data_IF_020293115453
#
_entry.id   IF_020293115453
#
_cell.length_a   1.000
_cell.length_b   1.000
_cell.length_c   1.000
_cell.angle_alpha   90.00
_cell.angle_beta   90.00
_cell.angle_gamma   90.00
#
_symmetry.space_group_name_H-M   'P 1'
#
loop_
_entity.id
_entity.type
_entity.pdbx_description
1 polymer ?
#
# COMPACT_ATOMS: atom_id res chain seq x y z
N UNK A 1 22.36 -0.48 -10.09
CA UNK A 1 20.91 -1.21 -10.48
C UNK A 1 20.72 -1.85 -9.28
N UNK A 2 21.25 -2.48 -8.24
CA UNK A 2 21.06 -2.98 -7.15
C UNK A 2 20.55 -2.44 -6.53
N UNK A 3 20.56 -1.25 -5.84
CA UNK A 3 19.42 0.03 -5.40
C UNK A 3 18.34 0.39 -5.40
N UNK A 4 17.95 -0.11 -7.01
CA UNK A 4 16.64 0.49 -7.60
C UNK A 4 15.76 -0.73 -7.18
N UNK A 5 16.72 -2.13 -7.20
CA UNK A 5 15.83 -3.13 -6.98
C UNK A 5 15.22 -3.06 -5.59
N UNK A 6 16.43 -3.07 -4.50
CA UNK A 6 16.23 -3.20 -2.76
C UNK A 6 15.37 -1.86 -2.74
N UNK A 7 15.15 -0.91 -3.31
CA UNK A 7 13.77 0.85 -2.94
C UNK A 7 12.57 -0.28 -3.77
N UNK A 8 12.50 -0.91 -4.58
CA UNK A 8 11.32 -1.40 -4.73
C UNK A 8 10.59 -2.36 -4.02
N UNK A 9 11.79 -3.36 -3.70
CA UNK A 9 11.38 -4.66 -2.71
C UNK A 9 11.26 -3.90 -1.21
N UNK A 10 11.53 -2.46 -0.87
CA UNK A 10 11.27 -1.75 0.67
C UNK A 10 9.47 -1.53 0.49
N UNK A 11 9.54 -0.90 -1.30
CA UNK A 11 8.10 0.02 -0.90
C UNK A 11 6.73 -1.09 -1.11
N UNK A 12 7.21 -2.57 -1.49
CA UNK A 12 5.73 -3.59 -1.73
C UNK A 12 6.07 -4.29 -0.48
N UNK A 13 7.18 -4.22 0.30
CA UNK A 13 7.20 -4.70 1.90
C UNK A 13 6.22 -4.12 2.78
N UNK A 14 6.58 -2.31 2.77
CA UNK A 14 5.58 -1.41 3.44
C UNK A 14 4.46 -1.65 2.86
N UNK A 15 4.11 -1.74 1.70
CA UNK A 15 2.79 -2.05 1.15
C UNK A 15 1.73 -3.11 2.03
N UNK A 16 2.89 -4.27 2.11
CA UNK A 16 2.19 -5.31 2.85
C UNK A 16 1.50 -4.96 4.09
N UNK A 17 2.47 -4.77 5.05
CA UNK A 17 2.61 -4.46 6.53
C UNK A 17 1.24 -3.43 6.81
N UNK A 18 1.15 -2.55 5.44
CA UNK A 18 0.23 -1.07 5.72
C UNK A 18 -1.22 -2.14 5.86
N UNK A 19 -1.29 -2.28 4.16
CA UNK A 19 -2.57 -3.12 3.93
C UNK A 19 -3.04 -4.65 4.73
N UNK A 20 -2.04 -4.77 5.81
CA UNK A 20 -2.65 -5.82 6.65
C UNK A 20 -3.14 -5.03 7.84
N UNK A 21 -2.35 -4.11 8.25
CA UNK A 21 -3.04 -3.23 9.11
C UNK A 21 -4.36 -2.65 8.71
N UNK A 22 -4.63 -2.45 7.72
CA UNK A 22 -6.28 -2.15 7.15
C UNK A 22 -6.82 -3.50 7.34
N UNK A 23 -6.49 -4.12 6.70
CA UNK A 23 -7.36 -5.64 6.77
C UNK A 23 -8.00 -5.89 8.49
N UNK A 24 -7.01 -6.11 8.81
CA UNK A 24 -7.05 -6.49 10.47
C UNK A 24 -8.50 -5.36 11.55
N UNK A 25 -7.87 -4.30 10.83
CA UNK A 25 -8.49 -3.23 11.65
C UNK A 25 -10.18 -2.99 11.30
N UNK A 26 -10.30 -3.41 9.76
CA UNK A 26 -11.95 -3.54 9.48
C UNK A 26 -12.75 -4.70 10.22
N UNK A 27 -11.87 -5.28 10.40
CA UNK A 27 -12.37 -6.90 11.24
C UNK A 27 -12.48 -6.55 12.63
N UNK A 28 -11.52 -5.83 13.22
CA UNK A 28 -12.27 -5.23 14.73
C UNK A 28 -13.16 -4.25 14.62
N UNK A 29 -13.52 -3.54 13.43
CA UNK A 29 -14.61 -2.83 13.66
C UNK A 29 -15.74 -3.24 13.49
N UNK A 30 -16.32 -4.39 13.20
CA UNK A 30 -16.95 -5.45 13.25
C UNK A 30 -16.85 -6.14 14.71
N UNK A 31 -16.19 -5.75 15.37
CA UNK A 31 -16.11 -6.30 16.48
C UNK A 31 -15.86 -7.83 16.35
N UNK A 32 -15.13 -8.38 15.77
CA UNK A 32 -14.74 -9.59 15.15
C UNK A 32 -12.97 -10.02 15.38
N UNK A 33 -12.65 -9.69 16.91
CA UNK A 33 -11.06 -9.56 17.10
C UNK A 33 -10.61 -11.31 16.96
N UNK A 34 -11.54 -12.13 17.00
CA UNK A 34 -10.60 -13.15 16.84
C UNK A 34 -10.39 -13.38 15.49
N UNK A 35 -11.29 -13.01 14.41
CA UNK A 35 -10.82 -12.80 12.69
C UNK A 35 -9.85 -12.10 12.63
N UNK A 36 -9.76 -10.87 13.24
CA UNK A 36 -8.36 -9.86 12.90
C UNK A 36 -7.35 -10.51 13.38
N UNK A 37 -7.35 -11.51 14.32
CA UNK A 37 -5.83 -12.09 15.25
C UNK A 37 -4.76 -12.28 14.27
N UNK A 38 -5.05 -13.31 13.07
CA UNK A 38 -4.66 -13.48 12.31
C UNK A 38 -3.37 -12.85 11.19
N UNK A 39 -4.27 -11.90 11.17
CA UNK A 39 -3.99 -10.45 10.25
C UNK A 39 -2.90 -9.85 10.92
N UNK A 40 -3.24 -9.40 12.17
CA UNK A 40 -2.28 -8.94 13.01
C UNK A 40 -1.31 -9.74 13.05
N UNK A 41 -1.15 -10.76 13.00
CA UNK A 41 -0.16 -11.63 13.32
C UNK A 41 1.12 -11.77 12.14
N UNK A 42 0.08 -11.90 11.02
CA UNK A 42 1.09 -11.68 9.89
C UNK A 42 1.38 -10.22 9.39
N UNK A 43 1.14 -9.25 10.02
CA UNK A 43 1.53 -7.89 10.02
C UNK A 43 2.97 -7.95 10.98
N UNK A 44 2.77 -8.55 12.17
CA UNK A 44 3.73 -8.28 12.88
C UNK A 44 4.89 -9.22 12.29
N UNK A 45 4.99 -10.40 11.99
CA UNK A 45 6.00 -10.77 11.50
C UNK A 45 6.76 -10.54 10.31
N UNK A 46 5.57 -9.63 8.98
CA UNK A 46 6.22 -8.45 7.95
C UNK A 46 7.22 -7.13 8.78
N UNK A 47 6.51 -6.66 9.84
CA UNK A 47 7.41 -5.98 10.58
C UNK A 47 8.82 -6.68 10.84
N UNK A 48 9.24 -7.68 11.63
CA UNK A 48 10.39 -8.31 12.13
C UNK A 48 10.89 -8.23 10.34
N UNK A 49 10.56 -8.93 9.45
CA UNK A 49 11.13 -9.14 8.20
C UNK A 49 12.11 -7.85 7.80
N UNK A 50 10.85 -6.89 8.01
CA UNK A 50 11.48 -4.91 7.74
C UNK A 50 12.13 -4.72 8.34
N UNK A 51 12.60 -5.60 9.48
CA UNK A 51 13.95 -4.86 10.76
C UNK A 51 14.91 -5.22 10.02
N UNK A 52 15.04 -7.02 9.87
CA UNK A 52 15.97 -7.76 9.48
C UNK A 52 16.70 -7.19 8.16
N UNK A 53 15.79 -6.98 7.34
CA UNK A 53 16.49 -6.12 5.75
C UNK A 53 17.09 -4.76 5.95
N UNK A 54 16.40 -4.09 6.85
CA UNK A 54 16.77 -2.61 6.59
C UNK A 54 16.91 -2.31 7.77
N UNK A 55 16.68 -2.61 9.20
CA UNK A 55 16.96 -2.04 10.09
C UNK A 55 16.36 -1.51 10.83
N UNK A 56 14.63 -1.80 10.28
CA UNK A 56 14.14 -0.52 10.56
C UNK A 56 12.73 -1.36 10.32
N UNK A 57 11.47 -1.61 11.51
CA UNK A 57 10.36 -2.10 11.62
C UNK A 57 9.59 -1.58 10.42
N UNK A 58 9.94 -0.49 10.35
CA UNK A 58 9.20 0.94 9.08
C UNK A 58 9.75 1.37 8.03
N UNK A 59 10.89 0.83 7.43
CA UNK A 59 11.88 1.51 6.82
C UNK A 59 12.28 2.97 7.17
N UNK A 60 11.79 3.70 8.15
CA UNK A 60 12.59 4.46 8.61
C UNK A 60 14.28 5.04 8.56
N UNK A 61 15.00 6.01 7.46
CA UNK A 61 16.48 5.79 7.29
C UNK A 61 16.87 4.59 6.38
N UNK A 62 15.97 3.85 5.96
CA UNK A 62 16.39 3.00 4.79
C UNK A 62 16.89 3.39 3.67
N UNK A 63 15.99 4.69 3.09
CA UNK A 63 16.60 5.28 1.82
C UNK A 63 17.26 6.48 2.01
N UNK A 64 18.18 6.57 0.88
CA UNK A 64 18.85 8.25 1.25
C UNK A 64 18.52 8.20 -0.66
N UNK A 65 19.24 9.74 -0.78
CA UNK A 65 19.39 10.22 -2.04
C UNK A 65 20.40 9.52 -2.86
N UNK A 66 20.12 8.92 -4.16
CA UNK A 66 21.19 8.17 -4.70
C UNK A 66 21.07 6.51 -4.37
N UNK A 67 20.03 6.23 -3.13
CA UNK A 67 19.90 4.86 -3.32
C UNK A 67 19.67 4.66 -1.77
N UNK A 68 20.17 3.34 -1.15
CA UNK A 68 19.91 3.11 0.12
C UNK A 68 21.06 2.60 1.04
N UNK A 69 20.40 2.55 2.13
CA UNK A 69 21.49 2.97 3.50
C UNK A 69 22.58 1.87 4.28
N UNK A 70 21.63 0.80 3.54
CA UNK A 70 22.64 -0.85 3.64
C UNK A 70 21.94 -1.92 2.37
N UNK A 71 22.49 -2.97 1.96
CA UNK A 71 22.79 -4.01 1.31
C UNK A 71 21.98 -4.83 2.50
N UNK A 72 20.93 -5.91 1.52
CA UNK A 72 20.87 -7.24 2.13
C UNK A 72 21.36 -8.50 1.43
N UNK A 73 21.61 -9.04 2.19
CA UNK A 73 22.59 -10.31 1.90
C UNK A 73 21.86 -11.13 1.01
N UNK A 74 22.63 -12.44 0.36
CA UNK A 74 21.49 -12.83 -0.56
C UNK A 74 20.91 -13.79 0.30
N UNK A 75 21.59 -14.56 1.37
CA UNK A 75 21.27 -15.66 2.12
C UNK A 75 19.60 -15.40 2.76
N UNK A 76 19.82 -13.74 3.09
CA UNK A 76 19.04 -13.36 3.84
C UNK A 76 17.48 -12.88 2.88
N UNK A 77 17.58 -12.92 1.34
CA UNK A 77 16.59 -12.68 0.45
C UNK A 77 15.91 -14.37 -0.12
N UNK A 78 17.40 -14.95 -0.04
CA UNK A 78 16.43 -16.53 -0.06
C UNK A 78 15.42 -16.95 0.86
N UNK A 79 15.85 -17.03 2.14
CA UNK A 79 15.34 -16.97 2.97
C UNK A 79 13.83 -16.08 3.09
N UNK A 80 13.47 -14.88 2.95
CA UNK A 80 12.20 -13.80 2.60
C UNK A 80 11.64 -14.71 1.51
N UNK A 81 12.12 -15.44 0.36
CA UNK A 81 11.61 -15.89 -0.19
C UNK A 81 10.49 -17.19 -0.11
N UNK A 82 11.61 -18.14 0.82
CA UNK A 82 10.62 -19.26 1.34
C UNK A 82 9.68 -18.84 2.35
N UNK A 83 10.19 -17.94 3.52
CA UNK A 83 8.92 -17.37 4.43
C UNK A 83 7.62 -16.75 3.57
N UNK A 84 8.08 -16.10 2.36
CA UNK A 84 6.64 -15.31 1.76
C UNK A 84 5.59 -16.70 1.10
N UNK A 85 6.28 -17.78 0.87
CA UNK A 85 5.09 -18.75 -0.01
C UNK A 85 4.39 -19.36 0.79
N UNK A 86 4.81 -19.57 2.09
CA UNK A 86 4.30 -19.72 3.77
C UNK A 86 2.99 -18.86 3.95
N UNK A 87 3.79 -17.48 3.75
CA UNK A 87 3.00 -16.54 4.16
C UNK A 87 1.96 -16.23 2.91
N UNK A 88 1.86 -16.70 1.95
CA UNK A 88 0.77 -16.35 1.46
C UNK A 88 -0.43 -17.48 1.34
N UNK A 89 -0.06 -18.61 1.77
CA UNK A 89 -0.69 -19.93 1.62
C UNK A 89 -1.93 -18.83 3.36
N UNK A 90 -0.91 -19.01 4.33
CA UNK A 90 -1.68 -18.34 5.09
C UNK A 90 -2.43 -16.57 5.73
N UNK A 91 -2.16 -16.14 4.18
CA UNK A 91 -3.04 -14.73 4.08
C UNK A 91 -3.83 -15.33 3.69
N UNK A 92 -4.32 -15.77 2.51
CA UNK A 92 -5.55 -16.21 2.25
C UNK A 92 -6.01 -16.76 3.00
N UNK A 93 -5.92 -18.35 3.41
CA UNK A 93 -6.57 -18.67 5.10
C UNK A 93 -7.49 -17.62 5.87
N UNK A 94 -6.40 -16.78 6.14
CA UNK A 94 -6.84 -15.20 7.16
C UNK A 94 -7.92 -14.67 6.73
N UNK A 95 -8.19 -13.94 5.82
CA UNK A 95 -8.87 -13.33 5.27
C UNK A 95 -9.93 -14.44 4.58
N UNK A 96 -9.92 -14.94 4.55
CA UNK A 96 -11.05 -16.42 4.21
C UNK A 96 -11.81 -16.61 5.24
N UNK A 97 -11.42 -16.86 6.34
CA UNK A 97 -11.53 -17.07 7.85
C UNK A 97 -12.54 -15.76 8.27
N UNK A 98 -11.36 -14.34 8.11
CA UNK A 98 -12.53 -13.20 8.59
C UNK A 98 -13.68 -12.88 7.86
N UNK A 99 -14.19 -13.34 6.46
CA UNK A 99 -15.30 -13.07 6.29
C UNK A 99 -16.19 -13.91 6.16
N UNK A 100 -16.14 -15.28 6.71
CA UNK A 100 -16.58 -16.56 6.75
C UNK A 100 -17.64 -16.62 7.39
N UNK A 101 -17.89 -15.90 8.31
CA UNK A 101 -19.66 -15.19 9.10
C UNK A 101 -20.30 -14.93 8.72
N UNK A 102 -21.51 -14.89 8.48
CA UNK A 102 -22.34 -14.52 7.75
C UNK A 102 -22.70 -13.12 8.36
N UNK A 103 -22.80 -13.28 9.95
CA UNK A 103 -22.50 -11.50 10.63
C UNK A 103 -21.63 -11.02 10.02
N UNK A 104 -20.59 -11.32 9.77
CA UNK A 104 -19.58 -10.56 9.21
C UNK A 104 -19.33 -9.94 8.20
N UNK A 105 -19.76 -10.94 7.17
CA UNK A 105 -19.97 -11.03 5.46
C UNK A 105 -21.22 -9.71 5.63
N UNK A 106 -22.51 -9.62 6.35
CA UNK A 106 -23.52 -8.59 5.82
C UNK A 106 -22.91 -7.37 6.06
N UNK A 107 -22.15 -7.24 7.59
CA UNK A 107 -22.04 -5.97 7.58
C UNK A 107 -20.80 -5.49 6.75
N UNK A 108 -20.30 -6.10 5.82
CA UNK A 108 -19.31 -5.64 4.86
C UNK A 108 -19.65 -5.62 3.70
N UNK A 109 -20.40 -6.32 3.00
CA UNK A 109 -21.45 -6.24 1.96
C UNK A 109 -22.14 -5.03 2.01
N UNK A 110 -22.41 -4.36 0.80
CA UNK A 110 -23.28 -2.64 0.66
C UNK A 110 -23.27 -1.78 1.72
N UNK A 111 -21.83 -2.04 2.55
CA UNK A 111 -21.65 -0.81 3.53
C UNK A 111 -20.50 0.57 2.44
N UNK A 112 -20.95 1.05 2.63
CA UNK A 112 -20.18 2.23 2.51
C UNK A 112 -19.63 2.67 0.55
N UNK A 113 -20.66 2.40 -0.04
CA UNK A 113 -20.67 2.39 -1.37
C UNK A 113 -20.54 3.47 -2.09
N UNK A 114 -19.23 3.90 -2.67
CA UNK A 114 -18.69 4.29 -3.34
C UNK A 114 -18.77 3.85 -5.32
N UNK A 115 -19.57 5.21 -5.59
CA UNK A 115 -19.61 4.43 -7.03
C UNK A 115 -18.64 5.19 -8.27
N UNK A 116 -18.91 4.44 -9.23
CA UNK A 116 -17.28 5.04 -10.05
C UNK A 116 -17.43 6.65 -10.23
N UNK A 117 -19.06 7.14 -10.65
CA UNK A 117 -18.63 8.48 -11.28
C UNK A 117 -17.92 8.94 -9.85
N UNK A 118 -18.05 8.94 -9.05
CA UNK A 118 -17.40 9.66 -7.89
C UNK A 118 -15.53 9.77 -7.89
N UNK A 119 -15.48 8.66 -8.52
CA UNK A 119 -13.88 8.23 -8.66
C UNK A 119 -13.29 9.23 -9.29
N UNK A 120 -13.69 9.80 -10.65
CA UNK A 120 -13.32 10.62 -11.53
C UNK A 120 -13.07 12.05 -11.32
N UNK A 121 -14.70 12.12 -10.59
CA UNK A 121 -15.12 13.72 -10.10
C UNK A 121 -14.19 14.05 -9.19
N UNK A 122 -13.77 13.16 -8.16
CA UNK A 122 -13.19 13.53 -6.90
C UNK A 122 -11.70 13.03 -6.86
N UNK A 123 -10.80 12.48 -8.35
CA UNK A 123 -9.91 11.81 -8.23
C UNK A 123 -9.40 10.81 -7.64
N UNK A 124 -10.22 10.25 -7.03
CA UNK A 124 -10.26 9.13 -5.94
C UNK A 124 -8.86 8.52 -6.66
N UNK A 125 -7.71 7.66 -5.84
CA UNK A 125 -7.61 6.62 -6.14
C UNK A 125 -6.93 5.70 -5.00
N UNK A 126 -5.60 4.75 -5.88
CA UNK A 126 -5.79 3.42 -4.67
C UNK A 126 -6.85 2.33 -4.57
N UNK A 127 -6.66 1.97 -3.85
CA UNK A 127 -7.70 0.65 -3.20
C UNK A 127 -8.64 0.93 -3.21
N UNK A 128 -9.13 2.20 -2.76
CA UNK A 128 -10.75 2.85 -2.68
C UNK A 128 -11.28 2.90 -4.74
N UNK A 129 -9.96 3.78 -5.31
CA UNK A 129 -10.78 3.54 -6.79
C UNK A 129 -11.10 2.36 -7.52
N UNK A 130 -9.90 1.25 -6.95
CA UNK A 130 -9.77 -0.46 -7.77
C UNK A 130 -11.26 -0.68 -7.58
N UNK A 131 -11.69 -0.56 -6.07
CA UNK A 131 -13.19 -1.07 -5.03
C UNK A 131 -13.97 -0.54 -6.27
N UNK A 132 -13.94 0.41 -7.08
CA UNK A 132 -15.33 1.18 -7.48
C UNK A 132 -14.92 1.31 -8.62
N UNK A 133 -14.99 0.27 -9.54
CA UNK A 133 -14.56 0.04 -10.63
C UNK A 133 -13.41 0.87 -11.65
N UNK A 134 -12.60 1.58 -11.00
CA UNK A 134 -11.46 2.27 -11.57
C UNK A 134 -9.89 1.40 -11.72
N UNK A 135 -9.13 1.30 -12.89
CA UNK A 135 -8.26 0.85 -12.61
C UNK A 135 -6.94 2.08 -12.53
N UNK A 136 -7.17 2.39 -11.56
CA UNK A 136 -5.97 3.32 -10.93
C UNK A 136 -4.66 2.49 -10.30
N UNK A 137 -3.51 2.74 -10.70
CA UNK A 137 -2.55 2.65 -10.28
C UNK A 137 -1.33 3.38 -10.64
N UNK A 138 -0.57 4.24 -10.29
CA UNK A 138 0.35 4.97 -10.36
C UNK A 138 2.00 4.28 -10.88
N UNK A 139 1.95 2.89 -10.31
CA UNK A 139 2.61 1.65 -11.10
C UNK A 139 3.14 0.79 -12.30
N UNK A 140 1.61 1.68 -12.61
CA UNK A 140 1.02 0.95 -14.35
C UNK A 140 1.31 2.35 -14.72
N UNK A 141 0.09 3.83 -14.96
CA UNK A 141 0.03 4.76 -15.39
C UNK A 141 1.28 5.67 -15.65
N UNK A 142 2.31 5.86 -14.30
CA UNK A 142 3.54 6.49 -14.15
C UNK A 142 4.50 5.47 -13.79
N UNK A 143 5.33 4.41 -14.28
CA UNK A 143 5.83 3.57 -13.27
C UNK A 143 7.16 4.18 -13.41
N UNK A 144 7.39 3.95 -11.84
CA UNK A 144 8.92 4.45 -11.41
C UNK A 144 9.64 2.93 -11.09
N UNK A 145 10.43 2.68 -10.52
CA UNK A 145 11.20 2.10 -9.20
C UNK A 145 11.64 1.03 -10.78
N UNK A 146 11.32 -0.30 -10.28
CA UNK A 146 11.20 -1.43 -11.56
C UNK A 146 10.03 -1.69 -11.71
N UNK A 147 9.25 -0.74 -12.06
CA UNK A 147 7.80 -1.28 -12.55
C UNK A 147 7.35 -1.24 -14.26
N UNK A 148 8.56 -0.22 -14.32
CA UNK A 148 8.47 -0.40 -16.39
C UNK A 148 9.00 -2.20 -16.39
N UNK A 149 9.77 -2.59 -15.87
CA UNK A 149 10.17 -4.24 -15.94
C UNK A 149 9.20 -5.18 -15.54
N UNK A 150 8.62 -4.75 -14.10
CA UNK A 150 7.85 -5.89 -13.21
C UNK A 150 6.04 -4.95 -13.10
N UNK A 151 5.53 -5.27 -13.81
CA UNK A 151 4.46 -4.36 -14.15
C UNK A 151 3.64 -5.29 -12.93
N UNK A 152 2.56 -4.14 -11.72
CA UNK A 152 2.30 -4.89 -11.36
C UNK A 152 0.66 -5.43 -12.22
N UNK A 153 -0.01 -6.30 -11.35
CA UNK A 153 -1.89 -7.06 -11.85
C UNK A 153 -2.52 -5.68 -11.04
N UNK A 154 -3.34 -5.07 -12.24
CA UNK A 154 -4.48 -4.67 -11.80
C UNK A 154 -5.44 -4.71 -10.97
N UNK A 155 -6.11 -5.59 -10.00
CA UNK A 155 -7.38 -5.82 -9.60
C UNK A 155 -8.70 -4.80 -9.35
N UNK A 156 -9.72 -5.13 -9.67
CA UNK A 156 -10.89 -4.06 -9.95
C UNK A 156 -11.76 -5.24 -9.80
N UNK A 157 -12.81 -4.03 -8.84
CA UNK A 157 -13.76 -4.52 -8.22
C UNK A 157 -15.05 -3.42 -8.75
N UNK A 158 -15.86 -3.64 -8.81
CA UNK A 158 -17.13 -2.73 -9.36
C UNK A 158 -17.81 -2.22 -8.11
N UNK A 159 -18.25 -2.80 -6.94
CA UNK A 159 -19.06 -3.20 -6.05
C UNK A 159 -19.17 -1.70 -5.47
N UNK A 160 -17.65 -1.08 -4.87
CA UNK A 160 -17.98 0.33 -4.43
C UNK A 160 -17.65 -0.12 -2.88
N UNK A 161 -18.01 -1.27 -2.35
CA UNK A 161 -18.46 -1.13 -0.89
C UNK A 161 -17.24 -1.71 -0.13
N UNK A 162 -17.41 -1.88 1.07
CA UNK A 162 -16.23 -2.23 2.21
C UNK A 162 -15.53 -3.49 1.99
N UNK A 163 -16.65 -4.55 1.21
CA UNK A 163 -16.15 -6.06 0.89
C UNK A 163 -15.12 -5.98 -0.13
N UNK A 164 -15.86 -4.96 -1.08
CA UNK A 164 -14.66 -5.10 -2.36
C UNK A 164 -13.26 -4.30 -1.85
N UNK A 165 -13.52 -3.29 -0.98
CA UNK A 165 -11.98 -2.43 -0.43
C UNK A 165 -11.19 -3.84 -0.54
N UNK A 166 -12.04 -4.71 0.77
CA UNK A 166 -10.91 -5.89 1.45
C UNK A 166 -10.34 -6.60 0.16
N UNK A 167 -11.31 -7.20 -0.31
CA UNK A 167 -10.80 -8.38 -1.52
C UNK A 167 -9.70 -7.36 -2.31
N UNK A 168 -9.55 -5.96 -2.71
CA UNK A 168 -8.84 -5.54 -3.23
C UNK A 168 -7.21 -5.06 -2.52
N UNK A 169 -7.46 -5.19 -1.18
CA UNK A 169 -6.08 -5.06 -0.59
C UNK A 169 -5.74 -6.46 -0.35
N UNK A 170 -6.79 -7.77 -0.28
CA UNK A 170 -5.59 -8.78 0.14
C UNK A 170 -5.42 -9.02 -1.31
N UNK A 171 -5.79 -8.68 -2.80
CA UNK A 171 -5.19 -9.30 -4.03
C UNK A 171 -3.96 -8.28 -4.18
N UNK A 172 -4.10 -7.06 -4.04
CA UNK A 172 -2.68 -6.26 -3.92
C UNK A 172 -1.66 -6.92 -3.23
N UNK A 173 -2.18 -7.83 -1.62
CA UNK A 173 -0.82 -7.79 -1.01
C UNK A 173 -0.38 -9.26 -1.77
N UNK A 174 -0.95 -9.81 -2.53
CA UNK A 174 -0.30 -11.07 -3.26
C UNK A 174 0.27 -11.09 -4.38
N UNK A 175 -0.47 -9.82 -5.03
CA UNK A 175 0.26 -8.80 -6.07
C UNK A 175 1.62 -8.79 -5.85
N UNK A 176 2.08 -8.13 -4.51
CA UNK A 176 3.18 -7.42 -4.00
C UNK A 176 4.14 -9.14 -3.27
N UNK A 177 3.68 -9.74 -3.04
CA UNK A 177 4.53 -10.93 -2.90
C UNK A 177 4.75 -11.90 -4.10
N UNK A 178 4.02 -11.43 -5.15
CA UNK A 178 4.65 -12.01 -6.35
C UNK A 178 5.61 -11.00 -6.81
N UNK A 179 5.30 -9.94 -6.90
CA UNK A 179 6.47 -8.90 -7.33
C UNK A 179 7.80 -9.34 -6.81
N UNK A 180 7.69 -9.18 -5.16
CA UNK A 180 9.01 -9.48 -4.59
C UNK A 180 9.81 -10.08 -4.58
N UNK A 181 8.81 -11.82 -5.02
CA UNK A 181 9.97 -13.01 -5.35
C UNK A 181 10.52 -12.42 -6.97
N UNK A 182 9.86 -11.71 -7.56
CA UNK A 182 10.54 -11.91 -9.00
C UNK A 182 11.58 -10.51 -9.03
N UNK A 183 11.32 -9.65 -8.16
CA UNK A 183 12.84 -8.93 -7.60
C UNK A 183 13.94 -9.80 -7.20
N UNK A 184 13.45 -10.21 -6.16
CA UNK A 184 14.80 -11.26 -5.73
C UNK A 184 15.42 -12.14 -6.14
N UNK A 185 14.60 -12.49 -7.24
CA UNK A 185 15.22 -13.70 -8.15
C UNK A 185 16.49 -13.12 -9.25
N UNK A 186 15.90 -11.66 -9.72
CA UNK A 186 16.50 -11.22 -10.74
C UNK A 186 17.39 -10.22 -10.41
N UNK A 187 17.75 -9.94 -8.85
CA UNK A 187 18.44 -9.14 -7.94
C UNK A 187 19.45 -9.31 -8.39
N UNK A 188 20.41 -7.77 -8.99
CA UNK A 188 21.70 -8.01 -9.40
C UNK A 188 22.85 -7.68 -8.69
N UNK A 189 23.52 -8.02 -8.76
CA UNK A 189 25.11 -7.42 -8.17
C UNK A 189 25.24 -5.97 -8.29
N UNK A 190 25.97 -5.42 -7.24
CA UNK A 190 26.76 -3.62 -7.56
C UNK A 190 26.32 -3.23 -6.36
N UNK A 191 26.57 -1.65 -6.87
CA UNK A 191 26.87 -0.73 -5.95
C UNK A 191 25.16 -0.13 -5.64
N UNK A 192 25.29 0.04 -4.41
CA UNK A 192 23.80 0.46 -3.87
C UNK A 192 23.58 1.86 -3.11
N UNK A 193 24.52 2.72 -3.79
CA UNK A 193 24.51 4.23 -3.91
C UNK A 193 24.92 4.71 -4.81
N UNK A 194 25.01 6.00 -5.19
CA UNK A 194 25.05 6.51 -6.76
C UNK A 194 25.45 8.07 -5.76
N UNK A 195 26.54 8.99 -6.81
CA UNK A 195 26.91 10.13 -6.30
C UNK A 195 25.55 11.20 -7.17
N UNK A 196 25.34 11.95 -6.40
CA UNK A 196 24.53 12.80 -6.79
C UNK A 196 24.74 14.33 -6.33
N UNK A 197 24.56 15.68 -7.32
CA UNK A 197 24.90 17.02 -7.09
C UNK A 197 23.20 17.22 -7.52
N UNK A 198 22.51 18.36 -6.17
CA UNK A 198 21.21 18.80 -6.49
C UNK A 198 21.60 20.11 -7.56
N UNK A 199 20.54 19.86 -7.99
CA UNK A 199 20.82 20.88 -9.11
C UNK A 199 19.73 21.91 -9.35
N UNK A 200 19.76 23.39 -9.52
CA UNK A 200 18.15 24.04 -9.79
C UNK A 200 17.38 23.93 -10.41
N UNK A 201 15.84 24.06 -9.92
CA UNK A 201 14.83 23.31 -10.80
C UNK A 201 13.21 22.62 -9.71
N UNK A 202 12.81 22.21 -10.74
CA UNK A 202 11.55 22.07 -10.15
C UNK A 202 11.49 20.27 -10.31
N UNK A 203 10.87 19.61 -9.86
CA UNK A 203 10.84 18.10 -10.30
C UNK A 203 9.39 17.82 -9.18
N UNK A 204 8.70 17.05 -10.08
CA UNK A 204 7.31 16.21 -9.40
C UNK A 204 8.10 14.71 -9.58
N UNK A 205 6.95 14.35 -8.75
CA UNK A 205 7.51 13.05 -8.37
C UNK A 205 5.68 11.91 -8.07
N UNK A 206 5.50 11.50 -8.92
CA UNK A 206 4.41 10.56 -8.24
C UNK A 206 4.64 9.15 -8.22
N UNK A 207 3.72 8.39 -6.98
CA UNK A 207 4.11 6.98 -6.43
C UNK A 207 3.04 6.47 -5.73
N UNK A 208 2.60 5.57 -5.65
CA UNK A 208 1.65 4.78 -5.09
C UNK A 208 2.00 4.28 -3.54
N UNK A 209 1.15 4.70 -2.90
CA UNK A 209 1.42 4.78 -1.35
C UNK A 209 0.21 3.13 -1.20
N UNK A 210 -0.35 2.93 -0.18
CA UNK A 210 -0.76 1.57 0.64
C UNK A 210 -2.31 2.31 0.12
N UNK A 211 -2.50 3.42 0.43
CA UNK A 211 -3.90 4.29 0.18
C UNK A 211 -3.85 4.33 -1.16
N UNK A 212 -3.42 5.10 -2.15
CA UNK A 212 -3.02 5.37 -3.46
C UNK A 212 -2.18 6.56 -3.57
N UNK A 213 -2.38 7.02 -4.55
CA UNK A 213 -1.56 8.19 -5.38
C UNK A 213 -0.84 9.19 -4.47
N UNK A 214 0.27 9.64 -4.06
CA UNK A 214 1.06 10.75 -3.38
C UNK A 214 1.66 11.41 -4.66
N UNK A 215 1.60 12.82 -4.95
CA UNK A 215 2.39 13.85 -5.85
C UNK A 215 3.46 14.28 -4.82
N UNK A 216 4.55 14.29 -5.10
CA UNK A 216 5.73 14.99 -4.32
C UNK A 216 6.10 16.44 -5.46
N UNK A 217 5.83 17.21 -4.81
CA UNK A 217 6.65 18.53 -5.53
C UNK A 217 8.12 19.27 -4.93
N UNK A 218 8.88 19.41 -5.53
CA UNK A 218 10.12 19.88 -5.22
C UNK A 218 10.58 20.92 -5.61
N UNK A 219 11.16 22.31 -5.46
CA UNK A 219 11.75 22.91 -5.50
C UNK A 219 12.72 22.96 -5.52
N UNK A 220 14.02 23.18 -6.09
CA UNK A 220 15.56 23.54 -5.71
C UNK A 220 15.99 24.87 -6.16
N UNK A 221 16.68 25.94 -4.76
CA UNK A 221 17.32 26.81 -5.51
C UNK A 221 18.79 26.97 -4.77
N UNK A 222 19.64 27.18 -5.47
CA UNK A 222 21.11 27.45 -5.05
C UNK A 222 21.63 26.21 -3.85
N UNK A 223 21.42 25.19 -4.57
CA UNK A 223 21.84 23.91 -4.01
C UNK A 223 20.97 23.69 -2.70
N UNK A 224 19.53 24.16 -2.44
CA UNK A 224 19.10 23.85 -1.30
C UNK A 224 17.31 23.42 -1.96
N UNK A 225 16.79 22.90 -0.65
CA UNK A 225 15.22 22.33 -1.38
C UNK A 225 14.73 23.86 -0.68
N UNK A 226 14.15 24.56 -1.69
CA UNK A 226 13.64 25.69 -1.26
C UNK A 226 12.36 25.61 -1.08
N UNK A 227 11.30 24.73 -1.62
CA UNK A 227 9.96 24.38 -1.33
C UNK A 227 9.68 23.30 -1.47
N UNK A 228 9.19 22.25 -0.40
CA UNK A 228 8.47 20.98 -0.76
C UNK A 228 7.34 21.01 -0.77
N UNK A 229 6.01 20.19 -1.35
CA UNK A 229 4.97 20.11 -1.01
C UNK A 229 4.71 18.46 -1.21
N UNK A 230 3.64 18.01 -0.98
CA UNK A 230 3.14 16.66 -0.91
C UNK A 230 1.48 16.75 -0.86
N UNK A 231 0.86 16.01 -1.93
CA UNK A 231 -0.52 15.73 -2.16
C UNK A 231 -0.38 14.10 -1.56
N UNK A 232 -1.30 13.52 -0.25
CA UNK A 232 -1.52 12.61 -0.25
C UNK A 232 -2.53 12.20 -0.97
N UNK A 233 -2.71 9.88 -1.05
CA UNK A 233 -4.12 9.75 -1.53
C UNK A 233 -4.88 10.09 -0.32
N UNK A 234 -4.69 10.36 1.09
CA UNK A 234 -5.74 10.84 1.69
C UNK A 234 -6.03 11.90 1.40
N UNK A 235 -5.55 13.09 0.94
CA UNK A 235 -6.46 14.18 0.41
C UNK A 235 -7.20 14.11 -0.35
N UNK A 236 -6.80 13.18 -1.69
CA UNK A 236 -7.80 13.16 -2.15
C UNK A 236 -8.97 12.46 -1.94
N UNK A 237 -8.91 11.39 -1.03
CA UNK A 237 -9.92 10.34 -0.85
C UNK A 237 -10.50 10.89 0.38
N UNK A 238 -10.91 11.48 0.99
CA UNK A 238 -11.05 11.96 1.91
C UNK A 238 -12.54 12.41 1.72
N UNK A 239 -12.96 13.26 1.25
CA UNK A 239 -14.32 13.27 0.28
C UNK A 239 -14.95 12.13 -0.03
N UNK A 240 -14.70 11.05 -0.58
CA UNK A 240 -15.27 9.63 -0.76
C UNK A 240 -16.00 9.76 0.87
N UNK A 241 -15.71 9.76 1.57
CA UNK A 241 -16.39 9.64 2.95
C UNK A 241 -17.68 10.07 3.28
N UNK A 242 -18.02 11.12 2.69
CA UNK A 242 -19.02 11.89 3.15
C UNK A 242 -20.23 11.27 1.84
N UNK A 243 -19.88 10.88 1.07
CA UNK A 243 -20.60 10.16 -0.01
C UNK A 243 -20.70 8.71 0.63
N UNK A 244 -19.68 7.54 0.64
CA UNK A 244 -19.85 6.68 1.44
C UNK A 244 -20.83 6.42 2.37
N UNK A 245 -21.01 7.59 3.51
CA UNK A 245 -21.73 6.80 4.92
C UNK A 245 -23.11 7.32 4.47
N UNK A 246 -23.82 7.92 3.89
CA UNK A 246 -25.54 7.93 3.08
C UNK A 246 -25.83 7.44 2.95
N UNK A 247 -26.64 6.85 3.63
CA UNK A 247 -27.70 5.66 3.36
C UNK A 247 -27.56 4.46 4.58
N UNK A 248 -26.49 4.57 5.24
CA UNK A 248 -25.70 3.49 6.00
C UNK A 248 -26.45 4.01 7.38
N UNK A 249 -25.88 2.97 8.03
CA UNK A 249 -26.36 2.88 9.95
C UNK A 249 -25.50 3.65 10.80
N UNK A 250 -25.38 4.58 11.67
CA UNK A 250 -24.71 4.80 12.23
C UNK A 250 -23.24 4.30 13.11
N UNK A 251 -23.53 2.95 13.13
CA UNK A 251 -22.50 1.74 13.25
C UNK A 251 -21.52 1.24 11.96
N UNK A 252 -21.81 1.59 10.96
CA UNK A 252 -20.77 1.34 9.74
C UNK A 252 -19.83 2.93 9.65
N UNK A 253 -20.61 3.69 9.91
CA UNK A 253 -19.56 4.73 9.91
C UNK A 253 -18.02 4.49 10.34
N UNK A 254 -17.69 3.88 11.59
CA UNK A 254 -16.48 3.41 11.57
C UNK A 254 -15.59 2.64 11.18
N UNK A 255 -16.79 1.54 10.19
CA UNK A 255 -15.99 0.42 9.35
C UNK A 255 -15.45 0.66 8.22
N UNK A 256 -16.88 1.98 7.59
CA UNK A 256 -16.40 2.45 6.52
C UNK A 256 -15.19 3.65 6.23
N UNK A 257 -14.99 4.37 7.26
CA UNK A 257 -13.31 4.86 7.19
C UNK A 257 -12.44 4.04 7.24
N UNK A 258 -12.37 3.16 8.30
CA UNK A 258 -10.92 2.13 8.36
C UNK A 258 -11.55 1.73 7.28
N UNK A 259 -12.14 1.31 6.03
CA UNK A 259 -12.14 0.36 4.87
C UNK A 259 -10.94 0.97 4.34
N UNK A 260 -11.31 2.77 3.79
CA UNK A 260 -10.68 3.44 3.50
C UNK A 260 -9.25 4.01 4.38
N UNK A 261 -9.21 3.43 5.31
CA UNK A 261 -7.86 4.00 6.43
C UNK A 261 -7.15 5.14 6.21
N UNK A 262 -7.83 6.07 5.82
CA UNK A 262 -7.32 7.55 5.66
C UNK A 262 -6.59 8.28 6.30
N UNK A 263 -5.48 9.27 6.30
CA UNK A 263 -4.58 9.83 7.63
C UNK A 263 -5.38 11.30 7.77
N UNK A 264 -5.55 11.48 8.66
CA UNK A 264 -5.97 12.69 9.51
C UNK A 264 -4.58 13.66 8.79
N UNK A 265 -3.38 13.59 9.29
CA UNK A 265 -2.35 14.31 9.46
C UNK A 265 -1.87 14.28 7.87
N UNK A 266 -2.20 13.17 6.74
CA UNK A 266 -1.82 13.56 5.69
C UNK A 266 -3.12 14.45 4.80
N UNK A 267 -3.97 14.67 5.35
CA UNK A 267 -5.02 15.25 4.96
C UNK A 267 -4.45 17.26 4.89
N UNK A 268 -3.67 17.73 6.06
CA UNK A 268 -3.19 18.88 6.33
C UNK A 268 -1.76 19.28 5.93
N UNK A 269 -1.47 18.43 4.79
CA UNK A 269 -0.18 18.49 4.42
C UNK A 269 0.10 19.85 3.10
#
# INVERSE_FOLDING_TARGET
PRALYLRTLFAEMERIYALLGDLAGMIIDVAYPAGASPLFILREEMLRWNERVSGSRFFKNALQIGGVKADVGNETLEELIQYLRAFSIRLKQAADQAVRFTSVFDRLEMAGVVKKELVDSLNLSGPLARASGAAADVRIDHPYGLYFKIAPHNFVLEQGDVLARFRVKVATIINSINIIQKIIREMPQGEITAAYTLKNGLALSLVESARGQNVHFVYIQKGAISRYKVRTASFCNWQAIEHAVLGNIIPDFPLINKSMNLSYAGTDM
#
